data_IF_103107989895
#
_entry.id   IF_103107989895
#
_cell.length_a   1.000
_cell.length_b   1.000
_cell.length_c   1.000
_cell.angle_alpha   90.00
_cell.angle_beta   90.00
_cell.angle_gamma   90.00
#
_symmetry.space_group_name_H-M   'P 1'
#
loop_
_entity.id
_entity.type
_entity.pdbx_description
1 polymer ?
#
# COMPACT_ATOMS: atom_id res chain seq x y z
N UNK A 1 -10.69 13.28 18.07
CA UNK A 1 -12.37 13.51 17.24
C UNK A 1 -11.47 12.43 16.01
N UNK A 2 -10.76 12.43 15.31
CA UNK A 2 -10.58 11.65 14.30
C UNK A 2 -10.87 9.89 14.85
N UNK A 3 -9.93 9.76 16.01
CA UNK A 3 -10.18 8.22 16.51
C UNK A 3 -11.62 8.12 16.40
N UNK A 4 -12.66 8.92 17.02
CA UNK A 4 -13.80 8.82 17.59
C UNK A 4 -14.44 8.45 16.18
N UNK A 5 -14.52 9.12 15.15
CA UNK A 5 -14.75 8.96 13.91
C UNK A 5 -14.76 7.59 13.59
N UNK A 6 -13.00 7.32 13.59
CA UNK A 6 -13.07 5.88 13.09
C UNK A 6 -13.94 4.94 13.21
N UNK A 7 -13.67 4.74 14.78
CA UNK A 7 -14.65 3.65 15.73
C UNK A 7 -15.85 3.97 15.16
N UNK A 8 -16.79 5.09 15.39
CA UNK A 8 -18.24 4.85 14.76
C UNK A 8 -18.47 4.70 13.34
N UNK A 9 -17.64 4.94 12.24
CA UNK A 9 -18.13 4.49 11.04
C UNK A 9 -17.61 3.74 10.82
N UNK A 10 -16.41 2.41 11.51
CA UNK A 10 -16.80 1.13 11.65
C UNK A 10 -17.96 -0.39 11.66
N UNK A 11 -18.39 0.62 12.97
CA UNK A 11 -19.62 0.72 13.13
C UNK A 11 -21.14 0.46 12.56
N UNK A 12 -20.79 1.75 11.37
CA UNK A 12 -21.60 2.50 10.70
C UNK A 12 -22.07 1.48 9.43
N UNK A 13 -23.76 1.32 9.22
CA UNK A 13 -24.13 -0.17 8.20
C UNK A 13 -24.42 0.59 7.21
N UNK A 14 -25.18 2.16 6.93
CA UNK A 14 -25.75 3.48 6.38
C UNK A 14 -24.15 3.56 5.06
N UNK A 15 -24.47 3.10 4.54
CA UNK A 15 -23.06 3.49 3.23
C UNK A 15 -22.92 5.15 3.19
N UNK A 16 -23.81 6.04 2.97
CA UNK A 16 -23.90 7.57 2.86
C UNK A 16 -23.31 8.08 4.16
N UNK A 17 -23.88 7.61 5.71
CA UNK A 17 -23.36 7.97 6.68
C UNK A 17 -22.10 7.83 6.61
N UNK A 18 -21.44 6.36 6.52
CA UNK A 18 -20.17 5.81 6.55
C UNK A 18 -18.96 6.68 5.89
N UNK A 19 -19.78 7.11 4.59
CA UNK A 19 -18.81 7.28 3.35
C UNK A 19 -18.67 9.15 3.46
N UNK A 20 -19.79 9.67 4.64
CA UNK A 20 -19.35 10.94 5.26
C UNK A 20 -18.56 11.10 6.37
N UNK A 21 -18.44 10.14 7.34
CA UNK A 21 -17.23 10.28 8.31
C UNK A 21 -16.33 9.89 8.29
N UNK A 22 -15.79 8.73 6.68
CA UNK A 22 -14.68 8.75 5.88
C UNK A 22 -14.02 10.51 5.25
N UNK A 23 -14.94 10.82 4.88
CA UNK A 23 -14.79 12.26 4.45
C UNK A 23 -14.43 13.28 5.30
N UNK A 24 -15.36 13.01 6.27
CA UNK A 24 -14.95 14.48 7.37
C UNK A 24 -13.19 13.69 8.01
N UNK A 25 -12.91 12.56 8.26
CA UNK A 25 -11.94 12.15 8.33
C UNK A 25 -10.72 12.39 7.80
N UNK A 26 -10.98 12.65 6.63
CA UNK A 26 -10.29 13.04 5.02
C UNK A 26 -9.71 14.66 5.37
N UNK A 27 -10.85 15.41 6.10
CA UNK A 27 -10.54 16.79 5.96
C UNK A 27 -10.01 16.93 6.75
N UNK A 28 -10.30 16.46 8.22
CA UNK A 28 -9.40 16.86 9.48
C UNK A 28 -7.77 16.28 9.15
N UNK A 29 -7.42 15.56 8.17
CA UNK A 29 -6.01 15.27 7.66
C UNK A 29 -5.59 16.38 6.92
N UNK A 30 -6.50 16.42 5.83
CA UNK A 30 -5.85 17.39 4.95
C UNK A 30 -5.17 19.00 6.18
N UNK A 31 -6.50 18.89 7.27
CA UNK A 31 -6.37 20.47 7.58
C UNK A 31 -5.44 20.53 8.19
N UNK A 32 -4.67 19.36 9.43
CA UNK A 32 -4.28 19.33 10.21
C UNK A 32 -2.99 18.32 10.54
N UNK A 33 -2.98 17.55 9.49
CA UNK A 33 -1.31 16.64 9.53
C UNK A 33 -0.46 17.81 8.18
N UNK A 34 0.88 17.03 9.01
CA UNK A 34 2.04 17.97 7.83
C UNK A 34 2.49 17.33 6.45
N UNK A 35 2.69 18.04 6.05
CA UNK A 35 2.56 17.70 3.96
C UNK A 35 3.28 16.44 3.98
N UNK A 36 2.69 15.29 3.27
CA UNK A 36 3.46 13.91 2.81
C UNK A 36 4.17 14.60 1.71
N UNK A 37 5.98 14.36 2.49
CA UNK A 37 7.02 14.11 0.96
C UNK A 37 7.00 13.07 0.27
N UNK A 38 6.89 13.20 -0.82
CA UNK A 38 6.96 11.88 -1.81
C UNK A 38 8.59 11.82 -1.71
N UNK A 39 8.48 10.17 -1.53
CA UNK A 39 10.06 9.61 -1.34
C UNK A 39 10.22 8.95 -2.69
N UNK A 40 10.82 8.82 -3.49
CA UNK A 40 11.25 7.95 -4.18
C UNK A 40 12.29 7.09 -4.14
N UNK A 41 12.41 5.72 -4.40
CA UNK A 41 13.26 4.84 -3.88
C UNK A 41 12.95 3.75 -5.23
N UNK A 42 14.89 4.09 -5.89
CA UNK A 42 15.15 2.98 -6.52
C UNK A 42 15.47 1.82 -5.97
N UNK A 43 14.56 0.72 -6.68
CA UNK A 43 15.18 -1.08 -6.11
C UNK A 43 15.96 -1.31 -6.92
N UNK A 44 16.97 -2.16 -6.49
CA UNK A 44 18.00 -2.96 -7.64
C UNK A 44 17.80 -4.18 -6.53
N UNK A 45 17.07 -4.85 -7.45
CA UNK A 45 17.26 -6.74 -7.14
C UNK A 45 18.50 -7.31 -7.83
N UNK A 46 19.07 -8.09 -6.89
CA UNK A 46 20.09 -9.05 -7.13
C UNK A 46 19.83 -10.36 -7.50
N UNK A 47 20.10 -10.77 -8.67
CA UNK A 47 19.24 -12.12 -9.02
C UNK A 47 20.93 -13.24 -10.01
N UNK A 48 20.78 -14.39 -9.24
CA UNK A 48 21.50 -14.99 -10.19
C UNK A 48 21.52 -15.43 -11.49
N UNK A 49 21.79 -15.66 -12.09
CA UNK A 49 21.73 -15.96 -13.66
C UNK A 49 21.05 -17.39 -14.26
N UNK A 50 20.99 -18.45 -12.85
CA UNK A 50 20.51 -19.40 -12.68
C UNK A 50 18.58 -19.88 -12.63
N UNK A 51 18.42 -18.00 -11.99
CA UNK A 51 17.18 -17.96 -11.65
C UNK A 51 16.27 -17.87 -12.59
N UNK A 52 15.40 -18.55 -13.13
CA UNK A 52 14.41 -18.18 -14.42
C UNK A 52 13.07 -18.15 -14.02
N UNK A 53 12.17 -17.24 -14.60
CA UNK A 53 10.97 -17.12 -14.60
C UNK A 53 11.04 -15.66 -13.52
N UNK A 54 12.09 -15.03 -13.30
CA UNK A 54 12.15 -13.51 -12.81
C UNK A 54 12.06 -11.99 -13.47
N UNK A 55 11.27 -11.21 -13.12
CA UNK A 55 10.83 -10.21 -13.91
C UNK A 55 10.57 -8.94 -13.33
N UNK A 56 10.50 -7.86 -13.74
CA UNK A 56 10.05 -6.17 -13.06
C UNK A 56 8.57 -6.31 -12.50
N UNK A 57 8.56 -6.03 -11.45
CA UNK A 57 7.04 -5.59 -10.58
C UNK A 57 6.82 -4.27 -10.54
N UNK A 58 5.92 -3.51 -10.81
CA UNK A 58 5.58 -1.73 -10.01
C UNK A 58 5.33 -2.19 -9.09
N UNK A 59 4.88 -3.14 -8.43
CA UNK A 59 4.01 -3.27 -7.43
C UNK A 59 5.60 -2.89 -5.96
N UNK A 60 6.72 -3.55 -6.18
CA UNK A 60 7.95 -3.99 -5.27
C UNK A 60 9.25 -4.62 -5.56
N UNK A 61 10.30 -4.48 -5.18
CA UNK A 61 10.90 -5.39 -5.31
C UNK A 61 11.14 -6.82 -5.51
N UNK A 62 11.92 -7.82 -6.00
CA UNK A 62 11.40 -9.06 -5.62
C UNK A 62 10.40 -9.75 -6.67
N UNK A 63 10.07 -9.07 -7.59
CA UNK A 63 9.05 -9.09 -7.84
C UNK A 63 7.44 -8.78 -6.99
N UNK A 64 7.46 -8.00 -6.51
CA UNK A 64 6.37 -7.41 -5.38
C UNK A 64 6.52 -8.19 -4.32
N UNK A 65 7.46 -8.93 -3.95
CA UNK A 65 7.67 -9.76 -2.56
C UNK A 65 7.50 -10.84 -2.48
N UNK A 66 7.17 -11.55 -4.00
CA UNK A 66 6.42 -12.82 -4.05
C UNK A 66 7.01 -13.43 -4.71
N UNK A 67 8.38 -13.59 -5.47
CA UNK A 67 9.13 -13.68 -6.66
C UNK A 67 9.06 -15.54 -6.31
N UNK A 68 9.63 -16.09 -4.61
CA UNK A 68 9.41 -17.44 -4.95
C UNK A 68 7.77 -18.26 -5.26
N UNK A 69 7.41 -17.85 -5.67
CA UNK A 69 5.37 -18.27 -6.69
C UNK A 69 5.79 -18.97 -7.52
N UNK A 70 7.54 -17.73 -8.24
CA UNK A 70 7.35 -17.82 -9.70
C UNK A 70 8.48 -18.00 -10.67
N UNK A 71 9.59 -17.90 -9.28
CA UNK A 71 10.92 -18.12 -9.90
C UNK A 71 11.09 -20.14 -9.60
N UNK A 72 12.20 -20.47 -10.72
CA UNK A 72 12.94 -21.66 -10.21
C UNK A 72 14.10 -21.53 -10.75
N UNK A 73 15.21 -22.46 -10.41
CA UNK A 73 16.67 -22.48 -10.92
C UNK A 73 16.75 -23.73 -12.35
N UNK A 74 17.04 -23.27 -13.14
CA UNK A 74 17.89 -23.90 -14.08
C UNK A 74 18.82 -25.13 -13.64
N UNK A 75 18.47 -26.54 -14.47
CA UNK A 75 19.50 -27.42 -14.29
C UNK A 75 20.67 -27.04 -14.67
#
# INVERSE_FOLDING_TARGET
QFDQLLLLARGETDDAKRAKMYGDMQTLVSQNCGIGIPVFISNIDGVDKRIQGYSSNPLGGFMGYMFSEQVWLDA
#
